data_IF_349949314375
#
_entry.id   IF_349949314375
#
_cell.length_a   1.000
_cell.length_b   1.000
_cell.length_c   1.000
_cell.angle_alpha   90.00
_cell.angle_beta   90.00
_cell.angle_gamma   90.00
#
_symmetry.space_group_name_H-M   'P 1'
#
loop_
_entity.id
_entity.type
_entity.pdbx_description
1 polymer ?
#
# COMPACT_ATOMS: atom_id res chain seq x y z
N UNK A 1 11.59 -7.47 -5.75
CA UNK A 1 12.13 -6.59 -7.02
C UNK A 1 10.71 -5.40 -6.91
N UNK A 2 11.18 -3.73 -6.77
CA UNK A 2 10.27 -2.99 -6.95
C UNK A 2 9.93 -2.38 -8.03
N UNK A 3 8.74 -1.71 -8.08
CA UNK A 3 7.95 -1.56 -9.51
C UNK A 3 7.40 -0.49 -9.40
N UNK A 4 7.56 0.83 -9.82
CA UNK A 4 7.11 2.04 -9.83
C UNK A 4 6.25 2.49 -10.98
N UNK A 5 4.74 3.01 -10.60
CA UNK A 5 4.26 3.45 -11.66
C UNK A 5 4.29 4.85 -11.31
N UNK A 6 4.47 5.75 -12.98
CA UNK A 6 4.50 7.15 -12.83
C UNK A 6 3.96 7.79 -14.07
N UNK A 7 3.55 9.31 -13.64
CA UNK A 7 2.50 9.73 -15.02
C UNK A 7 1.79 10.74 -13.93
N UNK A 8 1.44 12.10 -14.53
CA UNK A 8 0.51 13.28 -14.37
C UNK A 8 -0.60 12.63 -13.77
N UNK A 9 -1.25 13.58 -13.10
CA UNK A 9 -2.77 13.61 -12.12
C UNK A 9 -3.55 13.08 -13.21
N UNK A 10 -4.38 12.38 -12.79
CA UNK A 10 -5.54 11.47 -13.33
C UNK A 10 -5.00 10.58 -14.29
N UNK A 11 -3.84 10.03 -14.84
CA UNK A 11 -3.53 8.87 -15.46
C UNK A 11 -3.71 7.93 -15.36
N UNK A 12 -4.65 7.49 -14.12
CA UNK A 12 -5.13 6.38 -13.61
C UNK A 12 -4.19 5.58 -12.89
N UNK A 13 -3.08 5.53 -12.78
CA UNK A 13 -1.89 4.99 -11.73
C UNK A 13 -2.86 4.81 -10.47
N UNK A 14 -3.32 4.93 -9.39
CA UNK A 14 -4.66 4.49 -8.06
C UNK A 14 -5.21 3.20 -8.82
N UNK A 15 -5.86 3.74 -9.84
CA UNK A 15 -6.70 2.13 -10.34
C UNK A 15 -5.78 1.20 -10.89
N UNK A 16 -4.72 1.67 -11.98
CA UNK A 16 -3.91 0.49 -12.35
C UNK A 16 -3.80 -0.12 -10.70
N UNK A 17 -2.51 0.63 -9.92
CA UNK A 17 -2.35 0.09 -8.81
C UNK A 17 -3.42 -1.20 -7.81
N UNK A 18 -4.85 -0.61 -7.79
CA UNK A 18 -5.95 -1.38 -7.25
C UNK A 18 -6.05 -2.98 -7.85
N UNK A 19 -6.19 -2.40 -9.37
CA UNK A 19 -6.15 -3.77 -10.06
C UNK A 19 -5.17 -4.46 -9.86
N UNK A 20 -3.74 -4.37 -10.07
CA UNK A 20 -2.82 -5.13 -9.52
C UNK A 20 -2.75 -5.77 -8.26
N UNK A 21 -3.46 -4.97 -7.37
CA UNK A 21 -3.68 -6.00 -6.13
C UNK A 21 -4.60 -7.00 -5.90
N UNK A 22 -5.57 -6.80 -6.28
CA UNK A 22 -6.44 -7.54 -6.69
C UNK A 22 -6.56 -8.75 -7.46
N UNK A 23 -5.52 -8.87 -8.65
CA UNK A 23 -5.24 -9.89 -9.14
C UNK A 23 -4.33 -10.15 -8.88
N UNK A 24 -3.30 -10.00 -7.98
CA UNK A 24 -1.85 -10.98 -7.17
C UNK A 24 -2.20 -10.95 -6.23
N UNK A 25 -3.59 -11.14 -5.28
CA UNK A 25 -4.19 -11.73 -4.35
C UNK A 25 -4.85 -12.69 -4.34
N UNK A 26 -5.12 -13.32 -5.60
CA UNK A 26 -6.02 -14.13 -6.25
C UNK A 26 -4.93 -15.53 -6.32
N UNK A 27 -3.59 -14.59 -6.62
CA UNK A 27 -2.56 -16.22 -6.68
C UNK A 27 -1.27 -15.89 -5.97
N UNK A 28 -1.42 -14.85 -4.92
CA UNK A 28 -0.59 -14.93 -3.54
C UNK A 28 -0.82 -15.80 -2.73
N UNK A 29 0.50 -16.86 -2.27
CA UNK A 29 0.36 -17.37 -1.31
C UNK A 29 0.53 -16.67 -0.11
N UNK A 30 1.02 -15.96 0.17
CA UNK A 30 1.15 -14.77 1.35
C UNK A 30 0.44 -13.60 1.54
N UNK A 31 0.31 -12.85 2.36
CA UNK A 31 -0.02 -11.42 2.53
C UNK A 31 0.10 -10.29 1.75
N UNK A 32 -1.35 -9.83 1.45
CA UNK A 32 -0.75 -8.16 0.20
C UNK A 32 -0.92 -7.45 1.44
N UNK A 33 -0.60 -6.15 1.26
CA UNK A 33 -0.72 -5.58 2.01
C UNK A 33 -0.98 -4.28 1.13
N UNK A 34 -1.62 -2.96 1.29
CA UNK A 34 -2.01 -2.15 0.06
C UNK A 34 -1.62 -0.93 1.36
N UNK A 35 -1.11 0.21 1.19
CA UNK A 35 -0.84 1.28 1.85
C UNK A 35 -1.09 2.43 1.28
N UNK A 36 -2.27 3.28 1.83
CA UNK A 36 -2.52 4.15 1.03
C UNK A 36 -3.16 5.36 2.29
N UNK A 37 -3.85 6.90 1.91
CA UNK A 37 -3.54 8.14 2.21
C UNK A 37 -4.93 7.75 3.32
N UNK A 38 -6.24 7.59 2.44
CA UNK A 38 -7.42 7.75 3.29
C UNK A 38 -8.12 6.53 3.05
N UNK A 39 -9.37 6.05 3.68
CA UNK A 39 -10.37 5.26 3.49
C UNK A 39 -11.00 5.21 2.52
N UNK A 40 -10.57 5.95 1.26
CA UNK A 40 -11.58 5.48 -0.24
C UNK A 40 -11.51 4.30 -0.84
N UNK A 41 -10.07 3.69 -0.95
CA UNK A 41 -9.84 2.66 -1.67
C UNK A 41 -10.51 1.28 -0.97
N UNK A 42 -10.34 0.99 0.18
CA UNK A 42 -10.95 0.19 1.08
C UNK A 42 -12.10 -0.63 0.38
N UNK A 43 -12.73 -0.10 -0.16
CA UNK A 43 -14.13 -0.58 -0.66
C UNK A 43 -13.98 -0.95 -2.47
N UNK A 44 -12.85 -0.83 -2.89
CA UNK A 44 -12.49 -1.17 -4.08
C UNK A 44 -11.36 -2.21 -4.31
N UNK A 45 -10.94 -2.55 -2.86
CA UNK A 45 -10.36 -3.69 -2.84
C UNK A 45 -10.55 -5.28 -2.20
N UNK A 46 -10.30 -6.26 -2.24
CA UNK A 46 -10.54 -7.26 -2.02
C UNK A 46 -10.19 -7.51 -0.53
N UNK A 47 -10.91 -8.12 0.36
CA UNK A 47 -11.30 -8.40 1.15
C UNK A 47 -9.99 -9.02 2.00
N UNK A 48 -9.55 -10.25 1.31
CA UNK A 48 -8.25 -10.44 1.15
C UNK A 48 -7.06 -9.69 1.03
N UNK A 49 -7.32 -8.77 1.25
CA UNK A 49 -5.68 -7.48 1.03
C UNK A 49 -6.28 -6.64 2.46
N UNK A 50 -5.17 -6.79 3.03
CA UNK A 50 -5.03 -6.10 4.25
C UNK A 50 -4.79 -4.53 4.03
N UNK A 51 -5.79 -3.63 3.97
CA UNK A 51 -5.36 -2.01 3.81
C UNK A 51 -5.13 -1.63 5.50
N UNK A 52 -3.73 -0.42 4.66
CA UNK A 52 -3.46 0.76 6.02
C UNK A 52 -3.88 2.06 5.38
N UNK A 53 -4.63 2.36 6.41
CA UNK A 53 -5.01 3.91 6.54
C UNK A 53 -3.99 4.72 6.98
N UNK A 54 -3.21 5.81 5.99
CA UNK A 54 -1.90 6.62 6.96
C UNK A 54 -2.55 7.90 7.47
N UNK A 55 -4.01 8.22 7.65
CA UNK A 55 -4.50 9.14 8.42
C UNK A 55 -5.17 8.24 9.64
N UNK A 56 -4.90 7.21 9.61
CA UNK A 56 -4.84 6.62 11.08
C UNK A 56 -3.73 6.60 12.09
N UNK A 57 -2.52 7.23 11.22
CA UNK A 57 -1.00 7.08 12.25
C UNK A 57 -0.86 8.42 12.31
N UNK A 58 -1.41 9.38 12.44
CA UNK A 58 -1.03 11.03 12.68
C UNK A 58 0.82 11.19 13.59
N UNK A 59 0.89 10.27 13.71
CA UNK A 59 2.26 10.66 14.20
C UNK A 59 3.55 10.27 13.29
N UNK A 60 3.02 9.86 12.35
CA UNK A 60 4.02 9.34 11.16
C UNK A 60 4.24 10.69 10.54
N UNK A 61 4.76 11.48 10.40
CA UNK A 61 5.00 13.08 10.36
C UNK A 61 6.48 12.94 8.95
N UNK A 62 7.35 12.25 9.13
CA UNK A 62 8.78 12.09 8.48
C UNK A 62 8.79 10.99 7.65
N UNK A 63 9.52 10.74 6.98
CA UNK A 63 10.22 9.55 6.26
C UNK A 63 11.10 8.79 6.30
N UNK A 64 11.76 9.06 7.60
CA UNK A 64 12.24 8.06 8.93
C UNK A 64 11.34 7.14 9.46
N UNK A 65 10.56 7.86 10.09
CA UNK A 65 9.23 7.16 10.59
C UNK A 65 8.57 6.38 9.89
N UNK A 66 8.23 7.34 8.70
CA UNK A 66 7.37 5.72 7.55
C UNK A 66 8.24 4.73 7.44
N UNK A 67 9.51 5.17 7.07
CA UNK A 67 10.33 3.85 6.63
C UNK A 67 10.28 2.65 8.35
N UNK A 68 10.81 3.11 9.55
CA UNK A 68 10.46 2.51 10.45
C UNK A 68 9.22 1.73 10.56
N UNK A 69 7.90 2.59 10.18
CA UNK A 69 6.81 2.22 10.21
C UNK A 69 6.70 0.25 9.09
N UNK A 70 6.91 1.08 8.04
CA UNK A 70 6.88 -0.29 6.98
C UNK A 70 8.11 -0.89 7.51
N UNK A 71 9.01 -1.35 8.40
CA UNK A 71 9.93 -2.08 9.16
C UNK A 71 9.36 -2.92 10.16
N UNK A 72 8.56 -2.35 10.95
CA UNK A 72 7.40 -2.99 11.76
C UNK A 72 6.87 -3.61 11.10
N UNK A 73 5.82 -3.15 10.18
CA UNK A 73 5.21 -3.72 9.50
C UNK A 73 5.72 -5.39 8.64
N UNK A 74 6.83 -5.28 8.25
CA UNK A 74 7.85 -6.74 7.27
C UNK A 74 8.17 -7.17 8.33
N UNK A 75 8.18 -6.85 10.11
CA UNK A 75 8.64 -7.85 11.29
C UNK A 75 8.17 -8.44 11.93
N UNK A 76 6.79 -7.92 11.56
CA UNK A 76 5.32 -8.50 12.24
C UNK A 76 4.60 -9.42 11.57
N UNK A 77 4.91 -9.57 10.02
CA UNK A 77 4.52 -11.08 9.13
C UNK A 77 5.46 -11.12 8.29
N UNK A 78 6.15 -12.44 8.33
CA UNK A 78 6.94 -12.90 7.47
C UNK A 78 6.51 -13.06 6.46
N UNK A 79 5.18 -13.47 6.06
CA UNK A 79 4.36 -14.34 4.80
C UNK A 79 4.22 -13.21 4.18
N UNK A 80 4.77 -11.86 4.20
CA UNK A 80 4.14 -10.56 3.18
C UNK A 80 4.94 -10.98 2.13
N UNK A 81 4.06 -11.43 1.27
CA UNK A 81 4.43 -11.75 -0.25
C UNK A 81 4.72 -10.08 -1.00
N UNK A 82 3.48 -9.10 -0.75
CA UNK A 82 3.90 -7.94 -1.90
C UNK A 82 3.03 -6.56 -1.00
N UNK A 83 3.68 -5.65 -0.75
CA UNK A 83 3.20 -4.49 -0.33
C UNK A 83 3.33 -3.53 -1.51
N UNK A 84 1.90 -3.18 -1.60
CA UNK A 84 1.28 -1.87 -2.44
C UNK A 84 0.96 -0.43 -1.68
N UNK A 85 1.92 0.47 -2.21
CA UNK A 85 1.91 1.91 -1.49
C UNK A 85 1.54 3.13 -2.54
N UNK A 86 0.13 3.87 -2.14
CA UNK A 86 -0.29 4.53 -3.17
C UNK A 86 0.01 6.10 -2.50
N UNK A 87 0.56 7.02 -3.11
CA UNK A 87 0.80 8.14 -2.82
C UNK A 87 2.37 8.73 -2.23
N UNK A 88 2.58 7.70 -2.29
CA UNK A 88 4.04 7.98 -1.04
C UNK A 88 4.49 9.38 -1.08
N UNK A 89 4.35 10.58 -2.51
CA UNK A 89 4.64 11.55 -2.42
C UNK A 89 4.01 12.45 -1.76
N UNK A 90 2.95 12.34 -1.28
CA UNK A 90 1.75 13.17 -0.65
C UNK A 90 1.88 12.62 1.26
N UNK A 91 2.71 11.93 1.13
CA UNK A 91 3.28 11.56 2.81
C UNK A 91 4.78 11.96 3.37
N UNK A 92 5.29 12.88 2.33
CA UNK A 92 6.06 13.32 2.61
C UNK A 92 6.36 15.10 2.14
#
# INVERSE_FOLDING_TARGET
MVKLLIGHKGSGKTSQMVELANESVKTSNGSIIFINKNHRLMYELSYNIRVICMEDYENITNIDEYIGFIYGIISSDHDIETIFIDSILKHA
#
